data_IF_090371241863
#
_entry.id   IF_090371241863
#
_cell.length_a   1.000
_cell.length_b   1.000
_cell.length_c   1.000
_cell.angle_alpha   90.00
_cell.angle_beta   90.00
_cell.angle_gamma   90.00
#
_symmetry.space_group_name_H-M   'P 1'
#
loop_
_entity.id
_entity.type
_entity.pdbx_description
1 polymer ?
#
# COMPACT_ATOMS: atom_id res chain seq x y z
N UNK A 1 -17.58 11.70 29.45
CA UNK A 1 -17.49 11.01 28.32
C UNK A 1 -16.03 9.90 28.65
N UNK A 2 -15.93 8.55 28.93
CA UNK A 2 -14.85 7.41 28.37
C UNK A 2 -14.26 7.35 27.11
N UNK A 3 -13.50 7.69 26.42
CA UNK A 3 -13.31 7.09 24.89
C UNK A 3 -12.96 5.66 25.46
N UNK A 4 -13.81 4.76 24.80
CA UNK A 4 -13.11 3.36 25.01
C UNK A 4 -12.12 3.22 23.90
N UNK A 5 -10.64 2.96 24.21
CA UNK A 5 -10.09 2.72 23.38
C UNK A 5 -10.35 1.66 22.60
N UNK A 6 -10.41 1.25 20.95
CA UNK A 6 -10.74 0.12 20.30
C UNK A 6 -9.72 -0.73 20.74
N UNK A 7 -9.54 -1.63 21.03
CA UNK A 7 -8.61 -2.66 20.85
C UNK A 7 -8.11 -2.55 19.76
N UNK A 8 -6.27 -2.81 19.30
CA UNK A 8 -5.27 -2.74 18.50
C UNK A 8 -5.40 -3.57 17.60
N UNK A 9 -6.00 -3.28 16.19
CA UNK A 9 -6.24 -4.37 15.25
C UNK A 9 -4.66 -5.07 14.61
N UNK A 10 -3.74 -4.65 15.55
CA UNK A 10 -2.05 -5.09 14.84
C UNK A 10 -1.94 -6.56 14.95
N UNK A 11 -2.87 -7.12 16.02
CA UNK A 11 -2.36 -8.63 16.21
C UNK A 11 -3.73 -9.37 15.12
N UNK A 12 -4.54 -8.89 14.46
CA UNK A 12 -5.46 -9.21 13.19
C UNK A 12 -4.32 -9.38 12.39
N UNK A 13 -4.96 -10.43 11.27
CA UNK A 13 -3.92 -11.00 10.36
C UNK A 13 -4.48 -9.75 9.07
N UNK A 14 -3.97 -9.52 7.94
CA UNK A 14 -4.08 -8.71 6.98
C UNK A 14 -5.13 -9.46 6.03
N UNK A 15 -5.99 -8.58 5.90
CA UNK A 15 -6.97 -9.40 4.82
C UNK A 15 -7.39 -8.23 3.32
N UNK A 16 -7.89 -8.60 2.75
CA UNK A 16 -7.73 -7.61 1.21
C UNK A 16 -8.84 -7.09 1.25
N UNK A 17 -8.87 -6.18 0.40
CA UNK A 17 -10.45 -5.36 -0.33
C UNK A 17 -9.57 -4.79 -1.62
N UNK A 18 -10.27 -4.89 -2.54
CA UNK A 18 -9.88 -4.88 -4.09
C UNK A 18 -10.99 -3.59 -4.35
N UNK A 19 -11.77 -2.99 -3.73
CA UNK A 19 -12.77 -2.29 -4.36
C UNK A 19 -12.11 -0.94 -5.12
N UNK A 20 -10.98 -0.15 -4.50
CA UNK A 20 -10.20 0.83 -4.71
C UNK A 20 -9.46 0.56 -5.86
N UNK A 21 -9.00 -0.56 -6.60
CA UNK A 21 -8.08 -1.09 -7.52
C UNK A 21 -8.32 0.05 -8.71
N UNK A 22 -6.98 1.19 -8.78
CA UNK A 22 -7.15 2.10 -10.11
C UNK A 22 -6.57 1.03 -11.13
N UNK A 23 -7.81 0.87 -12.33
CA UNK A 23 -7.36 0.22 -13.83
C UNK A 23 -6.36 1.24 -14.48
N UNK A 24 -6.10 2.53 -14.13
CA UNK A 24 -5.45 3.30 -14.93
C UNK A 24 -4.25 3.94 -14.34
N UNK A 25 -3.55 5.05 -15.08
CA UNK A 25 -2.48 5.63 -14.78
C UNK A 25 -1.03 4.80 -14.84
N UNK A 26 -0.23 5.27 -14.41
CA UNK A 26 1.11 4.82 -14.42
C UNK A 26 1.39 3.20 -13.42
N UNK A 27 0.58 3.47 -12.29
CA UNK A 27 0.77 2.11 -11.29
C UNK A 27 -0.65 1.28 -11.47
N UNK A 28 -1.94 1.62 -12.35
CA UNK A 28 -2.99 0.82 -12.32
C UNK A 28 -2.55 -0.40 -13.18
N UNK A 29 -3.72 -1.62 -12.57
CA UNK A 29 -4.17 -2.73 -12.88
C UNK A 29 -4.19 -3.23 -14.60
N UNK A 30 -4.47 -2.19 -14.91
CA UNK A 30 -5.24 -2.27 -16.84
C UNK A 30 -4.52 -2.76 -17.36
N UNK A 31 -2.76 -2.54 -17.31
CA UNK A 31 -2.00 -3.77 -18.29
C UNK A 31 -0.41 -4.27 -17.58
N UNK A 32 -1.63 -4.99 -16.59
CA UNK A 32 -0.50 -6.42 -16.18
C UNK A 32 -0.59 -7.45 -16.64
N UNK A 33 0.78 -7.99 -16.87
CA UNK A 33 0.64 -9.13 -17.59
C UNK A 33 0.35 -10.53 -16.59
N UNK A 34 0.19 -12.47 -16.98
CA UNK A 34 -0.41 -13.30 -16.18
C UNK A 34 0.69 -13.63 -15.56
N UNK A 35 1.65 -13.21 -15.92
CA UNK A 35 3.26 -13.88 -14.74
C UNK A 35 3.11 -12.92 -13.74
N UNK A 36 3.21 -11.35 -13.66
CA UNK A 36 3.34 -10.45 -12.62
C UNK A 36 1.90 -10.47 -11.94
N UNK A 37 0.66 -10.93 -12.12
CA UNK A 37 -0.41 -11.29 -11.47
C UNK A 37 -0.12 -12.36 -11.13
N UNK A 38 0.51 -13.50 -11.52
CA UNK A 38 0.82 -14.70 -10.81
C UNK A 38 1.65 -14.92 -9.34
N UNK A 39 2.80 -13.63 -9.50
CA UNK A 39 3.49 -13.42 -8.66
C UNK A 39 2.98 -12.99 -7.28
N UNK A 40 2.89 -11.29 -7.81
CA UNK A 40 1.41 -10.56 -7.01
C UNK A 40 1.03 -11.72 -6.04
N UNK A 41 -0.24 -12.44 -6.77
CA UNK A 41 -0.93 -12.95 -6.22
C UNK A 41 -0.35 -14.22 -4.91
N UNK A 42 1.08 -14.93 -5.12
CA UNK A 42 1.85 -15.68 -4.44
C UNK A 42 2.44 -14.84 -3.35
N UNK A 43 2.81 -13.48 -3.29
CA UNK A 43 3.07 -12.45 -2.64
C UNK A 43 1.84 -12.10 -1.53
N UNK A 44 0.70 -12.08 -2.27
CA UNK A 44 -0.67 -11.24 -1.26
C UNK A 44 -0.61 -13.24 -0.56
N UNK A 45 -0.74 -13.99 -0.66
CA UNK A 45 -1.00 -15.33 -0.39
C UNK A 45 -0.16 -15.45 0.93
N UNK A 46 1.22 -14.78 0.84
CA UNK A 46 2.06 -14.73 2.18
C UNK A 46 1.47 -13.64 3.05
N UNK A 47 1.39 -12.55 2.86
CA UNK A 47 0.71 -11.61 3.85
C UNK A 47 -0.52 -11.57 4.58
N UNK A 48 -1.22 -12.14 3.57
CA UNK A 48 -2.53 -13.01 4.71
C UNK A 48 -2.02 -14.15 5.45
N UNK A 49 -0.99 -14.79 5.47
CA UNK A 49 -0.83 -15.30 6.90
C UNK A 49 0.29 -14.55 7.79
N UNK A 50 0.67 -12.92 7.91
CA UNK A 50 1.00 -12.22 8.80
C UNK A 50 -0.11 -11.48 9.20
N UNK A 51 0.62 -11.19 10.68
CA UNK A 51 -0.54 -9.67 11.79
C UNK A 51 -0.03 -8.47 10.95
N UNK A 52 -0.45 -7.65 11.35
CA UNK A 52 -0.13 -6.40 10.89
C UNK A 52 0.96 -5.61 12.04
N UNK A 53 0.91 -5.97 13.31
CA UNK A 53 2.27 -6.22 14.07
C UNK A 53 3.34 -6.44 13.53
N UNK A 54 3.68 -7.47 12.73
CA UNK A 54 5.06 -7.87 12.12
C UNK A 54 4.85 -7.46 10.55
N UNK A 55 4.04 -6.88 9.77
CA UNK A 55 3.71 -6.37 8.32
C UNK A 55 4.58 -5.14 8.75
N UNK A 56 4.13 -4.33 10.34
CA UNK A 56 4.55 -3.55 10.32
C UNK A 56 6.28 -2.69 11.30
N UNK A 57 6.86 -4.23 11.11
CA UNK A 57 8.54 -3.94 12.09
C UNK A 57 9.32 -3.35 10.71
N UNK A 58 9.51 -2.69 11.34
CA UNK A 58 10.60 -1.55 10.77
C UNK A 58 11.35 -2.09 9.69
N UNK A 59 11.97 -3.25 10.31
CA UNK A 59 12.67 -3.99 9.17
C UNK A 59 12.32 -4.60 7.79
N UNK A 60 10.83 -4.51 7.24
CA UNK A 60 10.02 -4.73 6.43
C UNK A 60 10.01 -3.53 5.27
N UNK A 61 10.47 -2.05 5.44
CA UNK A 61 9.96 -1.62 4.82
C UNK A 61 8.41 -1.52 4.44
N UNK A 62 7.41 -2.13 5.23
CA UNK A 62 6.16 -1.45 5.09
C UNK A 62 5.90 -0.79 6.05
N UNK A 63 5.46 0.56 5.79
CA UNK A 63 4.53 2.03 6.50
C UNK A 63 4.05 2.62 5.98
N UNK A 64 3.04 3.47 6.97
CA UNK A 64 2.20 4.75 6.34
C UNK A 64 3.59 6.20 5.67
N UNK A 65 3.25 6.40 5.00
CA UNK A 65 3.51 7.34 4.15
C UNK A 65 2.48 8.56 3.91
N UNK A 66 2.75 10.29 4.34
CA UNK A 66 2.26 11.09 3.77
C UNK A 66 1.90 11.61 2.42
N UNK A 67 0.27 11.12 2.10
CA UNK A 67 0.23 11.97 0.99
C UNK A 67 0.87 12.95 0.15
N UNK A 68 0.84 13.95 0.96
CA UNK A 68 1.83 15.35 0.45
C UNK A 68 3.41 15.07 -0.24
N UNK A 69 4.13 13.67 0.59
CA UNK A 69 5.24 13.43 0.40
C UNK A 69 5.69 12.23 -0.60
N UNK A 70 4.13 12.27 -1.36
CA UNK A 70 4.19 11.30 -2.76
C UNK A 70 4.74 12.36 -3.79
N UNK A 71 4.91 11.43 -5.08
CA UNK A 71 5.14 12.50 -6.00
C UNK A 71 4.44 12.97 -6.55
N UNK A 72 4.25 14.17 -7.40
CA UNK A 72 2.97 15.29 -7.94
C UNK A 72 2.41 14.34 -8.82
N UNK A 73 2.43 13.01 -9.64
CA UNK A 73 1.98 12.45 -9.99
C UNK A 73 0.92 11.32 -9.22
N UNK A 74 1.14 11.49 -8.13
CA UNK A 74 0.49 10.36 -7.58
C UNK A 74 -0.34 11.23 -6.57
N UNK A 75 -0.35 12.60 -6.51
CA UNK A 75 -0.81 13.06 -5.72
C UNK A 75 -1.96 13.45 -6.31
N UNK A 76 -1.77 13.64 -7.54
CA UNK A 76 -2.29 14.45 -9.19
C UNK A 76 -3.76 13.55 -8.99
N UNK A 77 -3.00 11.92 -9.46
CA UNK A 77 -3.85 10.54 -9.79
C UNK A 77 -5.28 10.30 -8.42
N UNK A 78 -5.00 10.62 -7.10
CA UNK A 78 -5.35 10.70 -5.94
C UNK A 78 -6.49 11.49 -6.21
N UNK A 79 -6.57 12.98 -6.01
CA UNK A 79 -7.11 13.85 -6.17
C UNK A 79 -8.39 13.50 -8.15
N UNK A 80 -8.02 12.90 -8.85
CA UNK A 80 -8.89 12.23 -9.97
C UNK A 80 -9.69 11.37 -9.45
N UNK A 81 -9.66 10.49 -8.95
CA UNK A 81 -9.97 9.03 -8.35
C UNK A 81 -10.28 9.25 -6.83
N UNK A 82 -10.55 10.36 -6.25
CA UNK A 82 -11.13 10.29 -5.01
C UNK A 82 -11.40 9.45 -3.75
N UNK A 83 -10.13 8.72 -3.70
CA UNK A 83 -10.19 7.85 -2.93
C UNK A 83 -10.21 7.59 -1.87
N UNK A 84 -9.30 8.88 -1.40
CA UNK A 84 -8.47 9.67 -0.22
C UNK A 84 -8.51 10.87 -0.29
N UNK A 85 -8.82 11.40 1.10
CA UNK A 85 -8.51 13.35 1.01
C UNK A 85 -6.91 13.64 1.00
N UNK A 86 -6.78 14.92 1.20
CA UNK A 86 -5.21 14.94 0.34
C UNK A 86 -4.37 15.15 2.19
N UNK A 87 -5.12 14.86 3.20
CA UNK A 87 -4.42 15.37 4.63
C UNK A 87 -4.42 13.81 5.16
N UNK A 88 -4.52 12.87 4.15
CA UNK A 88 -4.66 11.28 4.77
C UNK A 88 -3.27 10.29 4.29
N UNK A 89 -3.04 9.62 4.49
CA UNK A 89 -1.53 8.13 4.23
C UNK A 89 -1.96 7.85 3.35
N UNK A 90 -1.19 7.29 2.45
CA UNK A 90 -1.14 5.46 2.15
C UNK A 90 -0.28 4.66 2.75
N UNK A 91 -0.37 3.44 2.88
CA UNK A 91 0.53 2.30 3.11
C UNK A 91 1.40 2.08 2.08
N UNK A 92 2.55 2.01 2.08
CA UNK A 92 3.38 1.42 1.48
C UNK A 92 3.66 0.11 1.84
N UNK A 93 3.02 -1.29 1.34
CA UNK A 93 3.40 -2.61 1.54
C UNK A 93 4.32 -2.99 0.35
N UNK A 94 5.70 -3.52 0.80
CA UNK A 94 6.80 -3.67 -0.09
C UNK A 94 6.91 -5.31 -0.13
N UNK A 95 6.79 -5.76 -1.43
CA UNK A 95 6.55 -7.14 -1.82
C UNK A 95 8.06 -7.69 -1.96
N UNK A 96 9.37 -6.82 -2.66
CA UNK A 96 10.38 -7.22 -2.97
C UNK A 96 11.31 -5.82 -3.29
N UNK A 97 12.54 -5.49 -3.42
CA UNK A 97 13.61 -4.71 -3.87
C UNK A 97 12.90 -3.55 -3.39
N UNK A 98 12.75 -3.11 -4.86
CA UNK A 98 11.14 -1.90 -5.23
C UNK A 98 9.98 -1.87 -5.57
N UNK A 99 9.73 -2.71 -5.78
CA UNK A 99 8.09 -3.51 -5.81
C UNK A 99 6.79 -2.78 -4.61
N UNK A 100 5.83 -2.25 -4.64
CA UNK A 100 5.32 -2.05 -3.73
C UNK A 100 3.79 -1.66 -3.81
N UNK A 101 2.83 -2.85 -3.30
CA UNK A 101 1.68 -2.26 -3.52
C UNK A 101 1.31 -1.07 -2.32
N UNK A 102 0.45 -0.09 -3.03
CA UNK A 102 -0.01 0.71 -2.39
C UNK A 102 -1.27 0.72 -1.96
N UNK A 103 -1.69 1.28 -0.66
CA UNK A 103 -2.95 0.98 -0.06
C UNK A 103 -3.44 1.67 1.20
N UNK A 104 -5.20 1.62 1.09
CA UNK A 104 -5.25 2.39 2.65
C UNK A 104 -4.99 1.31 3.81
N UNK A 105 -5.11 1.53 4.60
CA UNK A 105 -5.01 -0.18 5.98
C UNK A 105 -6.01 1.01 6.45
N UNK A 106 -7.29 0.20 6.77
CA UNK A 106 -8.29 0.44 7.68
C UNK A 106 -8.48 -0.81 8.82
N UNK A 107 -7.64 -0.94 9.94
CA UNK A 107 -7.73 -2.36 11.00
C UNK A 107 -6.91 -3.13 10.44
N UNK A 108 -7.20 -3.95 10.15
CA UNK A 108 -6.79 -5.14 9.66
C UNK A 108 -7.28 -5.56 8.21
N UNK A 109 -7.72 -4.52 7.37
CA UNK A 109 -7.82 -4.43 5.98
C UNK A 109 -6.53 -3.47 5.20
N UNK A 110 -6.66 -4.19 4.38
CA UNK A 110 -5.30 -3.38 3.47
C UNK A 110 -5.97 -2.73 2.06
N UNK A 111 -6.63 -1.64 1.60
CA UNK A 111 -7.46 -1.46 0.85
C UNK A 111 -6.56 -1.55 -0.84
N UNK A 112 -6.69 -2.25 -1.39
CA UNK A 112 -5.67 -2.44 -2.57
C UNK A 112 -5.90 -1.01 -3.53
N UNK A 113 -5.12 -0.12 -3.57
CA UNK A 113 -5.36 0.78 -5.26
C UNK A 113 -4.27 0.50 -5.84
N UNK A 114 -2.65 0.49 -5.70
CA UNK A 114 -2.01 0.90 -7.04
C UNK A 114 -1.12 -0.47 -6.82
N UNK A 115 -0.24 -0.93 -8.01
CA UNK A 115 0.71 -1.62 -8.20
C UNK A 115 2.09 -0.81 -8.54
N UNK A 116 3.36 -0.65 -7.92
CA UNK A 116 4.31 0.62 -8.12
C UNK A 116 5.38 -0.73 -8.54
N UNK A 117 6.06 -0.81 -9.59
CA UNK A 117 7.11 -1.84 -9.51
C UNK A 117 8.24 -1.54 -9.15
N UNK A 118 8.50 -0.15 -9.25
CA UNK A 118 9.94 0.78 -9.70
C UNK A 118 9.83 1.32 -8.50
N UNK A 119 8.85 1.64 -7.46
CA UNK A 119 9.18 2.96 -6.74
C UNK A 119 8.99 4.37 -7.12
N UNK A 120 8.14 4.53 -8.16
CA UNK A 120 7.67 5.64 -8.58
C UNK A 120 7.02 6.66 -7.47
N UNK A 121 5.90 5.72 -7.01
CA UNK A 121 5.03 6.86 -6.31
C UNK A 121 5.71 7.48 -4.88
N UNK A 122 7.05 7.02 -4.43
CA UNK A 122 7.68 7.79 -3.31
C UNK A 122 9.40 7.69 -3.78
N UNK A 123 9.28 8.12 -4.90
CA UNK A 123 11.13 8.42 -4.70
C UNK A 123 11.92 8.30 -3.80
N UNK A 124 12.83 7.70 -3.51
CA UNK A 124 13.69 7.62 -2.79
C UNK A 124 15.46 7.75 -3.13
N UNK A 125 16.16 9.34 -3.24
CA UNK A 125 17.16 9.14 -3.30
C UNK A 125 18.60 8.08 -2.93
N UNK A 126 18.84 7.47 -3.72
CA UNK A 126 20.18 6.75 -2.98
C UNK A 126 20.91 7.11 -2.12
N UNK A 127 21.15 7.01 -0.80
CA UNK A 127 22.11 7.11 0.36
C UNK A 127 23.15 6.35 -0.92
N UNK A 128 23.89 7.61 -0.99
CA UNK A 128 25.43 6.82 -1.41
C UNK A 128 26.10 6.40 -0.31
N UNK A 129 26.46 5.15 -0.30
CA UNK A 129 27.16 4.57 0.82
C UNK A 129 28.50 3.71 0.73
#
# INVERSE_FOLDING_TARGET
MRVSQQPSSDQEKLSWQIRILDFEGLWGWGEIDAETLIYIHGKLAQFETMTWAEINNPNTGCHPIQIKDLCSEAQKRLAEIQVVTTEEELFSLRLSGKERLWGIRERHIFKILWWDPRHEVYPVDKKHT
#
